data_IF_218075459686
#
_entry.id   IF_218075459686
#
_cell.length_a   1.000
_cell.length_b   1.000
_cell.length_c   1.000
_cell.angle_alpha   90.00
_cell.angle_beta   90.00
_cell.angle_gamma   90.00
#
_symmetry.space_group_name_H-M   'P 1'
#
loop_
_entity.id
_entity.type
_entity.pdbx_description
1 polymer ?
#
# COMPACT_ATOMS: atom_id res chain seq x y z
N UNK A 1 14.06 37.26 64.04
CA UNK A 1 13.16 36.74 65.28
C UNK A 1 11.84 36.79 65.01
N UNK A 2 11.33 35.64 65.81
CA UNK A 2 9.71 34.97 65.37
C UNK A 2 8.89 35.47 64.03
N UNK A 3 8.80 33.89 63.73
CA UNK A 3 7.21 34.06 63.13
C UNK A 3 6.19 33.87 64.18
N UNK A 4 4.94 33.53 63.86
CA UNK A 4 3.48 33.40 62.88
C UNK A 4 2.46 33.66 63.54
N UNK A 5 1.21 34.23 62.68
CA UNK A 5 0.16 33.88 62.63
C UNK A 5 -1.28 34.59 61.51
N UNK A 6 -1.90 33.66 60.55
CA UNK A 6 -3.03 33.53 60.39
C UNK A 6 -3.79 34.57 61.42
N UNK A 7 -4.92 34.38 60.36
CA UNK A 7 -5.93 34.11 60.28
C UNK A 7 -7.35 34.16 59.19
N UNK A 8 -8.71 33.94 59.13
CA UNK A 8 -9.14 33.77 57.90
C UNK A 8 -10.43 35.16 57.49
N UNK A 9 -10.80 34.28 56.44
CA UNK A 9 -12.09 35.12 55.65
C UNK A 9 -12.75 36.08 55.98
N UNK A 10 -13.29 36.81 55.11
CA UNK A 10 -14.20 37.75 54.58
C UNK A 10 -14.78 37.70 53.28
N UNK A 11 -16.10 36.84 52.83
CA UNK A 11 -16.64 36.97 51.58
C UNK A 11 -17.09 38.41 51.30
N UNK A 12 -16.74 39.16 50.54
CA UNK A 12 -17.84 40.52 49.84
C UNK A 12 -18.40 40.12 48.72
N UNK A 13 -19.29 39.59 48.63
CA UNK A 13 -20.71 39.73 47.57
C UNK A 13 -21.05 41.39 47.41
N UNK A 14 -20.57 41.77 46.41
CA UNK A 14 -21.40 42.92 45.54
C UNK A 14 -21.96 42.97 44.49
N UNK A 15 -22.90 42.68 44.36
CA UNK A 15 -24.04 42.43 43.70
C UNK A 15 -24.55 43.96 43.16
N UNK A 16 -24.74 44.89 42.33
CA UNK A 16 -25.77 45.37 41.80
C UNK A 16 -25.10 46.37 40.95
N UNK A 17 -25.18 46.70 39.72
CA UNK A 17 -25.35 47.93 38.57
C UNK A 17 -25.96 47.53 37.47
N UNK A 18 -27.29 48.08 36.65
CA UNK A 18 -27.71 47.56 35.70
C UNK A 18 -27.64 48.40 34.57
N UNK A 19 -27.37 48.50 33.11
CA UNK A 19 -28.40 48.49 32.41
C UNK A 19 -28.66 47.73 31.25
N UNK A 20 -29.59 46.99 30.68
CA UNK A 20 -29.62 46.36 29.93
C UNK A 20 -29.73 47.32 28.40
N UNK A 21 -28.18 47.65 27.25
CA UNK A 21 -28.87 48.14 25.65
C UNK A 21 -28.46 46.57 25.42
N UNK A 22 -30.12 46.11 24.53
CA UNK A 22 -30.19 45.74 23.41
C UNK A 22 -29.73 46.37 21.94
N UNK A 23 -28.54 45.49 21.62
CA UNK A 23 -28.15 45.40 20.14
C UNK A 23 -28.51 43.85 19.76
N UNK A 24 -29.13 43.62 18.72
CA UNK A 24 -29.16 42.30 18.38
C UNK A 24 -28.44 42.44 16.85
N UNK A 25 -26.47 41.85 17.64
CA UNK A 25 -25.78 41.56 16.32
C UNK A 25 -25.94 40.02 16.32
N UNK A 26 -25.79 39.03 15.06
CA UNK A 26 -26.03 37.95 14.97
C UNK A 26 -24.53 36.88 15.58
N UNK A 27 -25.13 36.45 16.36
CA UNK A 27 -24.10 35.65 16.88
C UNK A 27 -23.77 34.53 15.05
N UNK A 28 -22.59 34.80 14.55
CA UNK A 28 -21.70 33.67 13.66
C UNK A 28 -21.09 33.31 15.13
N UNK A 29 -21.97 31.78 15.14
CA UNK A 29 -21.17 30.99 15.72
C UNK A 29 -20.36 29.80 15.14
N UNK A 30 -19.16 30.63 15.59
CA UNK A 30 -17.51 30.04 14.97
C UNK A 30 -17.88 28.86 15.90
N UNK A 31 -18.08 28.23 16.16
CA UNK A 31 -17.84 27.08 16.61
C UNK A 31 -16.33 26.58 16.19
N UNK A 32 -15.24 26.06 17.43
CA UNK A 32 -13.78 25.45 16.62
C UNK A 32 -14.32 24.14 16.56
N UNK A 33 -14.60 23.30 15.92
CA UNK A 33 -15.09 22.21 15.61
C UNK A 33 -13.24 21.20 15.76
N UNK A 34 -13.45 21.73 17.42
CA UNK A 34 -12.35 19.94 17.75
C UNK A 34 -12.92 18.96 17.60
N UNK A 35 -13.35 18.10 16.17
CA UNK A 35 -13.90 16.85 16.61
C UNK A 35 -13.28 15.89 17.01
N UNK A 36 -13.48 14.88 18.17
CA UNK A 36 -13.17 14.34 18.76
C UNK A 36 -12.37 13.12 17.56
N UNK A 37 -11.26 12.54 17.26
CA UNK A 37 -10.12 11.66 16.40
C UNK A 37 -11.07 10.31 16.95
N UNK A 38 -11.95 9.74 16.24
CA UNK A 38 -11.95 8.62 16.47
C UNK A 38 -11.76 7.38 15.02
N UNK A 39 -10.56 7.26 15.24
CA UNK A 39 -9.54 6.26 14.06
C UNK A 39 -10.46 4.83 13.79
N UNK A 40 -11.73 4.72 14.81
CA UNK A 40 -11.71 3.16 14.21
C UNK A 40 -13.37 3.17 13.50
N UNK A 41 -13.96 5.03 13.36
CA UNK A 41 -15.29 4.91 12.29
C UNK A 41 -14.35 5.56 10.89
N UNK A 42 -14.89 4.49 9.71
CA UNK A 42 -14.37 4.55 8.44
C UNK A 42 -14.04 6.00 7.70
N UNK A 43 -14.68 7.27 8.03
CA UNK A 43 -14.48 8.26 7.56
C UNK A 43 -13.82 9.53 8.52
N UNK A 44 -13.14 10.14 7.83
CA UNK A 44 -12.38 11.36 8.51
C UNK A 44 -12.54 12.37 7.56
N UNK A 45 -13.08 13.44 8.17
CA UNK A 45 -13.18 14.97 7.87
C UNK A 45 -12.45 16.39 8.33
N UNK A 46 -11.86 16.51 7.45
CA UNK A 46 -10.54 17.27 7.36
C UNK A 46 -10.90 18.79 6.50
N UNK A 47 -11.98 19.65 7.34
CA UNK A 47 -11.99 21.02 6.38
C UNK A 47 -11.45 22.45 6.83
N UNK A 48 -10.52 21.82 7.88
CA UNK A 48 -9.83 23.20 8.29
C UNK A 48 -9.02 23.95 7.87
N UNK A 49 -7.90 23.02 6.40
CA UNK A 49 -7.14 23.88 5.84
C UNK A 49 -7.67 23.58 4.57
N UNK A 50 -8.82 23.37 4.27
CA UNK A 50 -9.48 23.44 2.99
C UNK A 50 -10.43 24.15 2.27
N UNK A 51 -9.93 25.48 1.54
CA UNK A 51 -10.11 26.53 0.82
C UNK A 51 -11.94 26.50 0.63
N UNK A 52 -13.05 27.47 1.07
CA UNK A 52 -14.21 27.52 1.01
C UNK A 52 -14.91 26.59 -0.13
N UNK A 53 -14.42 27.11 -1.32
CA UNK A 53 -14.89 26.93 -2.34
C UNK A 53 -14.61 25.22 -2.78
N UNK A 54 -13.63 24.37 -2.42
CA UNK A 54 -12.66 23.38 -2.66
C UNK A 54 -13.95 22.08 -1.00
N UNK A 55 -14.80 22.97 0.22
CA UNK A 55 -14.85 22.04 1.22
C UNK A 55 -16.28 21.30 0.71
N UNK A 56 -17.34 21.36 -0.08
CA UNK A 56 -18.00 20.76 -0.38
C UNK A 56 -17.74 19.17 -1.02
N UNK A 57 -16.93 19.50 -1.93
CA UNK A 57 -15.88 18.38 -3.13
C UNK A 57 -15.38 17.50 -1.92
N UNK A 58 -14.34 18.15 -1.04
CA UNK A 58 -13.47 17.46 -0.51
C UNK A 58 -14.70 16.56 0.75
N UNK A 59 -14.99 17.30 1.35
CA UNK A 59 -16.49 16.23 2.42
C UNK A 59 -17.53 15.71 1.63
N UNK A 60 -17.79 15.90 0.50
CA UNK A 60 -18.41 14.55 -0.82
C UNK A 60 -17.19 13.52 -0.64
N UNK A 61 -16.11 14.06 -1.17
CA UNK A 61 -15.26 12.42 -1.06
C UNK A 61 -14.87 11.79 -0.06
N UNK A 62 -14.54 12.06 0.80
CA UNK A 62 -14.46 12.18 2.54
C UNK A 62 -15.61 11.14 3.03
N UNK A 63 -16.50 11.76 2.79
CA UNK A 63 -17.87 10.80 2.99
C UNK A 63 -17.72 9.58 2.31
N UNK A 64 -17.47 9.00 1.34
CA UNK A 64 -17.29 7.84 0.88
C UNK A 64 -15.77 7.21 1.00
N UNK A 65 -14.94 7.80 1.16
CA UNK A 65 -13.89 7.53 1.86
C UNK A 65 -13.24 5.82 1.30
N UNK A 66 -13.19 5.81 0.10
CA UNK A 66 -12.56 5.00 -1.26
C UNK A 66 -12.39 5.69 -2.18
N UNK A 67 -11.08 4.93 -2.69
CA UNK A 67 -10.55 5.32 -3.75
C UNK A 67 -11.13 4.31 -5.37
N UNK A 68 -11.54 5.46 -5.88
CA UNK A 68 -12.68 4.85 -7.16
C UNK A 68 -11.77 5.15 -8.63
N UNK A 69 -11.28 4.41 -9.32
CA UNK A 69 -10.94 4.71 -10.90
C UNK A 69 -11.85 4.78 -11.56
N UNK A 70 -12.16 5.68 -13.09
CA UNK A 70 -12.72 5.67 -13.98
C UNK A 70 -14.22 4.69 -14.23
N UNK A 71 -13.45 3.33 -13.77
CA UNK A 71 -14.07 1.95 -14.48
C UNK A 71 -15.23 1.65 -13.13
N UNK A 72 -16.57 1.56 -13.02
CA UNK A 72 -17.68 1.06 -12.48
C UNK A 72 -17.36 -0.89 -12.75
N UNK A 73 -17.90 -1.28 -11.78
CA UNK A 73 -18.65 -2.41 -11.42
C UNK A 73 -18.96 -3.26 -13.31
N UNK A 74 -19.14 -4.47 -13.16
CA UNK A 74 -20.38 -4.97 -14.22
C UNK A 74 -21.52 -4.50 -13.99
N UNK A 75 -22.44 -4.18 -14.89
CA UNK A 75 -23.46 -3.08 -15.06
C UNK A 75 -23.85 -2.00 -14.22
N UNK A 76 -22.86 -1.08 -14.09
CA UNK A 76 -22.31 0.24 -13.73
C UNK A 76 -23.01 1.14 -14.63
N UNK A 77 -23.55 1.79 -14.58
CA UNK A 77 -24.18 2.83 -16.10
C UNK A 77 -22.76 3.94 -15.55
N UNK A 78 -22.01 4.35 -16.42
CA UNK A 78 -21.25 5.51 -15.93
C UNK A 78 -20.09 5.58 -14.94
N UNK A 79 -19.19 6.71 -14.72
CA UNK A 79 -18.56 6.87 -13.55
C UNK A 79 -18.87 6.62 -12.25
N UNK A 80 -18.03 5.79 -11.48
CA UNK A 80 -18.40 5.54 -10.11
C UNK A 80 -18.59 7.36 -9.02
N UNK A 81 -18.68 7.54 -8.27
CA UNK A 81 -19.12 8.56 -7.44
C UNK A 81 -18.56 9.40 -7.00
N UNK A 82 -17.30 8.70 -6.31
CA UNK A 82 -16.28 9.27 -5.51
C UNK A 82 -14.90 10.01 -7.15
N UNK A 83 -14.92 8.71 -8.14
CA UNK A 83 -14.32 9.25 -9.51
C UNK A 83 -14.84 10.53 -10.34
N UNK A 84 -16.12 10.53 -9.86
CA UNK A 84 -16.96 12.03 -10.50
C UNK A 84 -16.55 13.35 -9.51
N UNK A 85 -16.69 12.92 -7.67
CA UNK A 85 -16.13 14.19 -7.08
C UNK A 85 -14.39 14.29 -7.55
N UNK A 86 -13.72 13.46 -7.43
CA UNK A 86 -12.59 13.75 -7.83
C UNK A 86 -12.49 14.87 -9.24
N UNK A 87 -13.11 14.15 -10.10
CA UNK A 87 -12.84 15.39 -10.73
C UNK A 87 -13.83 16.51 -11.00
N UNK A 88 -14.66 16.81 -10.37
CA UNK A 88 -14.54 17.67 -9.47
C UNK A 88 -13.92 18.76 -8.85
N UNK A 89 -12.79 17.91 -8.18
CA UNK A 89 -12.29 18.88 -7.40
C UNK A 89 -10.67 18.93 -8.26
N UNK A 90 -10.57 17.94 -8.86
CA UNK A 90 -9.43 18.58 -10.40
C UNK A 90 -9.56 19.85 -11.18
N UNK A 91 -10.99 20.05 -11.35
CA UNK A 91 -11.22 20.90 -12.11
C UNK A 91 -11.81 22.22 -11.78
N UNK A 92 -11.72 22.04 -10.24
CA UNK A 92 -11.97 23.61 -9.91
C UNK A 92 -10.90 23.89 -8.83
N UNK A 93 -10.07 22.79 -8.52
CA UNK A 93 -8.94 23.54 -7.47
C UNK A 93 -7.78 24.26 -8.35
N UNK A 94 -7.02 24.71 -7.61
CA UNK A 94 -5.71 25.18 -8.36
C UNK A 94 -4.44 24.40 -8.63
N UNK A 95 -3.23 24.31 -8.68
CA UNK A 95 -1.91 23.80 -8.55
C UNK A 95 -1.64 23.56 -6.78
N UNK A 96 -1.81 24.62 -6.77
CA UNK A 96 -0.96 24.89 -5.18
C UNK A 96 -2.26 24.66 -3.87
N UNK A 97 -3.71 24.35 -4.19
CA UNK A 97 -4.54 23.54 -3.73
C UNK A 97 -4.62 22.30 -3.76
N UNK A 98 -4.53 21.93 -4.81
CA UNK A 98 -4.28 20.38 -4.87
C UNK A 98 -2.88 19.78 -4.16
N UNK A 99 -1.73 20.47 -3.67
CA UNK A 99 -0.34 20.47 -3.01
C UNK A 99 -0.87 20.74 -1.61
N UNK A 100 -1.58 21.42 -1.22
CA UNK A 100 -1.79 21.32 0.45
C UNK A 100 -2.88 20.37 0.47
N UNK A 101 -3.27 20.03 -0.49
CA UNK A 101 -4.32 18.51 -0.16
C UNK A 101 -4.09 17.34 -0.25
N UNK A 102 -2.67 17.32 -0.61
CA UNK A 102 -1.80 16.53 -0.31
C UNK A 102 -0.99 15.74 1.37
N UNK A 103 -1.93 17.42 2.55
CA UNK A 103 -1.85 16.78 3.68
C UNK A 103 -2.51 16.65 4.08
N UNK A 104 -4.22 16.75 3.38
CA UNK A 104 -5.68 16.78 4.09
C UNK A 104 -5.40 15.51 5.11
N UNK A 105 -6.13 14.93 6.42
CA UNK A 105 -6.37 13.98 7.40
C UNK A 105 -6.58 12.56 6.60
N UNK A 106 -7.70 12.87 5.44
CA UNK A 106 -8.12 11.74 5.04
C UNK A 106 -7.35 11.69 3.56
N UNK A 107 -6.88 10.06 3.90
CA UNK A 107 -6.06 9.53 2.85
C UNK A 107 -6.14 9.64 1.54
N UNK A 108 -7.57 9.59 1.30
CA UNK A 108 -8.44 9.25 0.09
C UNK A 108 -8.37 10.63 -0.33
N UNK A 109 -8.49 11.49 0.47
CA UNK A 109 -8.62 12.87 -0.52
C UNK A 109 -6.95 13.25 -0.62
N UNK A 110 -6.10 12.77 -0.21
CA UNK A 110 -4.70 13.20 -0.43
C UNK A 110 -4.21 12.46 -1.24
N UNK A 111 -4.43 11.07 -1.69
CA UNK A 111 -4.14 10.15 -2.92
C UNK A 111 -4.92 11.04 -3.90
N UNK A 112 -5.71 11.26 -4.21
CA UNK A 112 -6.76 12.34 -5.13
C UNK A 112 -5.96 13.37 -5.84
N UNK A 113 -5.55 14.01 -4.23
CA UNK A 113 -4.57 15.32 -4.66
C UNK A 113 -3.69 15.20 -5.17
N UNK A 114 -2.58 13.84 -4.59
CA UNK A 114 -1.05 13.72 -5.53
C UNK A 114 -1.47 13.31 -6.93
N UNK A 115 -2.75 12.59 -7.21
CA UNK A 115 -2.92 12.02 -8.71
C UNK A 115 -3.64 13.38 -9.42
N UNK A 116 -4.20 14.10 -8.96
CA UNK A 116 -4.77 15.51 -9.43
C UNK A 116 -3.01 16.28 -10.19
N UNK A 117 -2.41 16.37 -9.33
CA UNK A 117 -0.97 16.74 -9.49
C UNK A 117 -0.26 16.20 -11.02
N UNK A 118 -0.32 14.76 -10.79
CA UNK A 118 0.67 14.21 -11.56
C UNK A 118 -0.34 14.10 -13.19
N UNK A 119 -1.37 14.36 -13.27
CA UNK A 119 -2.15 14.81 -14.37
C UNK A 119 -2.29 16.12 -14.81
N UNK A 120 -2.08 17.41 -13.99
CA UNK A 120 -1.49 18.52 -14.18
C UNK A 120 -0.11 18.63 -14.90
N UNK A 121 0.57 18.13 -14.19
CA UNK A 121 2.18 18.71 -14.38
C UNK A 121 2.43 18.00 -15.86
N UNK A 122 1.98 17.08 -15.74
CA UNK A 122 2.03 15.92 -17.10
C UNK A 122 3.83 15.37 -16.67
N UNK A 123 3.80 15.63 -15.38
CA UNK A 123 5.67 15.06 -14.86
C UNK A 123 5.33 14.61 -13.53
N UNK A 124 6.25 13.69 -13.30
CA UNK A 124 6.08 12.47 -12.39
C UNK A 124 7.43 13.68 -11.07
N UNK A 125 6.42 13.85 -9.72
CA UNK A 125 6.71 14.62 -8.88
C UNK A 125 6.94 13.37 -7.62
N UNK A 126 8.33 13.07 -7.26
CA UNK A 126 8.48 12.17 -6.08
C UNK A 126 8.00 12.42 -5.07
N UNK A 127 8.02 13.90 -4.76
CA UNK A 127 7.38 14.49 -3.49
C UNK A 127 6.35 13.82 -2.99
N UNK A 128 5.71 13.82 -4.05
CA UNK A 128 4.00 13.49 -3.93
C UNK A 128 4.00 11.99 -3.14
N UNK A 129 4.62 10.92 -4.02
CA UNK A 129 4.47 9.72 -3.81
C UNK A 129 5.37 9.61 -2.30
N UNK A 130 6.74 10.41 -2.02
CA UNK A 130 7.03 10.33 -0.87
C UNK A 130 6.10 10.30 0.46
N UNK A 131 5.26 11.21 0.06
CA UNK A 131 4.37 11.95 1.10
C UNK A 131 3.20 10.89 1.34
N UNK A 132 2.90 10.11 0.39
CA UNK A 132 2.01 8.59 0.53
C UNK A 132 2.48 7.69 1.42
N UNK A 133 3.43 7.43 0.93
CA UNK A 133 4.73 6.13 1.03
C UNK A 133 4.57 6.51 2.71
N UNK A 134 4.99 7.49 3.71
CA UNK A 134 4.73 7.49 4.80
C UNK A 134 3.49 7.87 5.50
N UNK A 135 2.30 7.53 4.70
CA UNK A 135 0.80 7.49 5.41
C UNK A 135 0.76 6.31 5.67
N UNK A 136 0.24 5.93 7.10
CA UNK A 136 -0.14 5.00 7.99
C UNK A 136 -1.19 4.78 7.44
N UNK A 137 -2.08 3.22 7.34
CA UNK A 137 -2.94 2.60 7.40
C UNK A 137 -3.37 2.20 5.15
N UNK A 138 -4.25 1.49 5.27
CA UNK A 138 -4.55 1.33 3.82
C UNK A 138 -6.11 2.16 3.79
N UNK A 139 -6.30 2.22 2.34
CA UNK A 139 -7.19 2.99 2.20
C UNK A 139 -8.24 1.73 1.17
N UNK A 140 -9.71 1.63 1.41
CA UNK A 140 -10.46 1.39 0.27
C UNK A 140 -10.27 1.61 -0.75
N UNK A 141 -10.22 0.76 -1.67
CA UNK A 141 -10.03 0.85 -3.41
C UNK A 141 -11.02 0.00 -3.82
N UNK A 142 -11.63 0.76 -5.06
CA UNK A 142 -12.41 0.03 -6.44
C UNK A 142 -11.72 0.54 -7.67
N UNK A 143 -11.91 -0.50 -8.31
CA UNK A 143 -11.19 -0.46 -10.01
C UNK A 143 -12.01 -1.57 -10.99
N UNK A 144 -13.64 -0.97 -11.23
CA UNK A 144 -13.88 -2.15 -11.91
C UNK A 144 -14.47 -2.90 -10.51
N UNK A 145 -14.82 -3.73 -11.23
CA UNK A 145 -15.55 -5.18 -9.75
C UNK A 145 -14.42 -5.83 -8.98
N UNK A 146 -13.00 -4.80 -9.09
CA UNK A 146 -11.51 -5.40 -8.38
C UNK A 146 -11.89 -4.36 -7.10
N UNK A 147 -12.41 -4.79 -5.82
CA UNK A 147 -12.82 -3.82 -4.44
C UNK A 147 -11.10 -4.61 -3.56
N UNK A 148 -10.96 -4.03 -2.53
CA UNK A 148 -9.68 -4.31 -2.01
C UNK A 148 -9.47 -2.90 -1.05
N UNK A 149 -8.32 -2.92 -0.45
CA UNK A 149 -7.33 -2.37 0.80
C UNK A 149 -6.04 -2.33 0.71
N UNK A 150 -5.52 -1.26 0.12
CA UNK A 150 -4.03 -0.88 -0.36
C UNK A 150 -3.60 0.33 0.29
N UNK A 151 -2.46 0.26 0.21
CA UNK A 151 -1.54 1.15 0.85
C UNK A 151 -2.03 2.95 0.03
N UNK A 152 -1.84 3.87 0.61
CA UNK A 152 -1.98 5.16 0.26
C UNK A 152 -1.03 5.19 -1.32
N UNK A 153 0.21 4.88 -0.98
CA UNK A 153 0.81 4.76 -2.31
C UNK A 153 0.91 3.65 -3.41
N UNK A 154 0.08 3.14 -3.04
CA UNK A 154 -0.14 1.97 -4.69
C UNK A 154 -0.84 2.53 -5.68
N UNK A 155 -2.33 3.42 -5.01
CA UNK A 155 -2.90 4.04 -6.78
C UNK A 155 -1.88 4.85 -7.20
N UNK A 156 -1.10 5.77 -6.47
CA UNK A 156 0.13 6.92 -6.90
C UNK A 156 0.89 5.98 -7.88
N UNK A 157 1.14 5.05 -7.27
CA UNK A 157 2.23 4.17 -8.25
C UNK A 157 1.79 3.70 -9.56
N UNK A 158 0.36 3.25 -9.63
CA UNK A 158 -0.36 2.37 -10.47
C UNK A 158 -0.90 3.68 -11.32
N UNK A 159 -0.94 4.99 -10.90
CA UNK A 159 -1.38 6.12 -11.75
C UNK A 159 -0.17 6.38 -12.70
N UNK A 160 1.02 6.54 -12.51
CA UNK A 160 2.30 6.70 -12.74
C UNK A 160 2.55 5.14 -14.02
N UNK A 161 2.92 4.07 -13.17
CA UNK A 161 2.79 3.24 -13.54
C UNK A 161 2.10 3.07 -15.37
N UNK A 162 0.56 3.32 -14.90
CA UNK A 162 0.07 3.15 -16.65
C UNK A 162 0.42 4.06 -17.63
N UNK A 163 0.77 4.95 -17.65
CA UNK A 163 1.17 6.02 -18.06
C UNK A 163 2.34 5.81 -19.03
N UNK A 164 3.49 4.75 -18.72
CA UNK A 164 4.41 4.13 -19.50
C UNK A 164 3.97 2.99 -20.80
N UNK A 165 4.41 3.18 -21.48
CA UNK A 165 4.23 2.21 -22.66
C UNK A 165 5.16 0.43 -22.06
N UNK A 166 4.92 -0.24 -22.30
CA UNK A 166 5.66 -1.10 -22.15
C UNK A 166 7.08 -1.59 -22.36
N UNK A 167 7.53 -0.77 -23.43
CA UNK A 167 8.99 -0.55 -23.28
C UNK A 167 9.80 0.06 -22.89
N UNK A 168 9.43 1.26 -21.87
CA UNK A 168 9.84 1.56 -21.27
C UNK A 168 9.85 1.59 -19.08
N UNK A 169 9.05 0.27 -19.17
CA UNK A 169 8.91 0.35 -18.08
C UNK A 169 10.75 -0.46 -17.70
N UNK A 170 11.24 -0.76 -18.10
CA UNK A 170 13.02 -1.36 -17.88
C UNK A 170 13.36 -0.02 -17.56
N UNK A 171 13.42 1.04 -18.20
CA UNK A 171 14.38 1.85 -18.84
C UNK A 171 14.00 3.54 -18.23
N UNK A 172 12.83 3.43 -17.51
CA UNK A 172 12.45 4.80 -16.85
C UNK A 172 12.87 4.93 -15.65
N UNK A 173 13.35 5.86 -15.03
CA UNK A 173 14.47 6.48 -14.12
C UNK A 173 13.48 6.48 -13.20
N UNK A 174 12.23 7.76 -13.27
CA UNK A 174 11.04 7.78 -12.18
C UNK A 174 10.54 6.64 -11.57
N UNK A 175 9.88 5.22 -12.46
CA UNK A 175 9.57 4.16 -12.20
C UNK A 175 10.80 3.62 -11.60
N UNK A 176 12.25 3.14 -11.57
CA UNK A 176 12.85 2.97 -10.98
C UNK A 176 13.12 3.52 -9.68
N UNK A 177 13.06 4.73 -9.82
CA UNK A 177 12.68 5.35 -8.02
C UNK A 177 12.17 4.76 -7.36
N UNK A 178 10.76 4.96 -7.86
CA UNK A 178 9.47 4.27 -7.25
C UNK A 178 9.73 2.87 -6.66
N UNK A 179 10.08 2.39 -7.46
CA UNK A 179 10.64 0.69 -7.08
C UNK A 179 11.49 0.54 -6.30
N UNK A 180 12.43 1.30 -6.25
CA UNK A 180 13.02 1.64 -5.01
C UNK A 180 12.79 2.25 -3.79
N UNK A 181 12.09 3.16 -3.58
CA UNK A 181 11.08 3.16 -2.74
C UNK A 181 9.93 2.39 -1.98
N UNK A 182 9.51 1.51 -2.78
CA UNK A 182 8.34 0.59 -2.41
C UNK A 182 9.08 -0.96 -1.68
N UNK A 183 10.48 -1.21 -1.73
CA UNK A 183 11.51 -2.03 -1.20
C UNK A 183 11.39 -1.47 0.51
N UNK A 184 11.16 -0.44 0.65
CA UNK A 184 11.42 -0.02 1.98
C UNK A 184 9.62 -0.11 2.67
N UNK A 185 8.18 0.33 1.97
CA UNK A 185 6.83 -0.05 2.27
C UNK A 185 6.80 -1.28 2.96
N UNK A 186 6.04 -1.24 4.81
CA UNK A 186 6.10 -2.09 4.96
C UNK A 186 4.76 -3.08 4.82
N UNK A 187 4.18 -2.27 4.28
CA UNK A 187 2.87 -3.26 4.42
C UNK A 187 2.53 -3.33 2.58
N UNK A 188 3.24 -3.08 1.65
CA UNK A 188 3.87 -3.03 0.26
C UNK A 188 2.33 -4.41 0.10
N UNK A 189 1.68 -4.37 -1.42
CA UNK A 189 1.25 -5.77 -1.16
C UNK A 189 1.41 -6.59 -2.56
N UNK A 190 1.60 -7.54 -2.58
CA UNK A 190 2.54 -9.10 -3.58
C UNK A 190 2.35 -9.01 -4.66
N UNK A 191 1.87 -7.57 -5.11
CA UNK A 191 1.22 -7.44 -6.38
C UNK A 191 2.52 -6.09 -7.09
N UNK A 192 2.19 -5.04 -6.06
CA UNK A 192 3.02 -4.31 -6.55
C UNK A 192 4.62 -4.32 -6.30
N UNK A 193 5.13 -5.29 -5.15
CA UNK A 193 6.19 -5.71 -4.79
C UNK A 193 6.81 -6.83 -5.85
N UNK A 194 5.82 -7.15 -6.41
CA UNK A 194 6.16 -8.86 -7.74
C UNK A 194 6.55 -7.44 -8.80
N UNK A 195 5.80 -6.28 -8.96
CA UNK A 195 6.09 -5.42 -10.65
C UNK A 195 7.46 -4.71 -10.20
N UNK A 196 7.95 -4.29 -9.39
CA UNK A 196 9.18 -3.59 -8.64
C UNK A 196 9.74 -4.38 -8.80
N UNK A 197 9.34 -5.75 -8.51
CA UNK A 197 11.15 -6.91 -8.57
C UNK A 197 11.47 -7.40 -10.12
N UNK A 198 10.08 -7.27 -10.82
CA UNK A 198 10.30 -8.37 -11.90
C UNK A 198 11.00 -7.57 -13.34
N UNK A 199 11.19 -6.19 -13.40
CA UNK A 199 11.73 -5.34 -14.22
C UNK A 199 12.89 -5.00 -14.53
N UNK A 200 14.19 -5.24 -13.06
CA UNK A 200 15.61 -4.25 -13.13
C UNK A 200 16.07 -5.60 -12.38
N UNK A 201 17.29 -5.02 -12.14
CA UNK A 201 18.28 -5.78 -10.97
C UNK A 201 18.70 -4.45 -10.08
N UNK A 202 18.64 -4.76 -9.03
CA UNK A 202 19.42 -3.64 -7.58
C UNK A 202 20.70 -3.32 -7.45
N UNK A 203 20.95 -2.16 -6.73
CA UNK A 203 22.33 -2.54 -6.31
C UNK A 203 22.72 -3.06 -5.18
N UNK A 204 23.73 -3.35 -4.50
CA UNK A 204 23.91 -4.12 -3.00
C UNK A 204 23.40 -3.37 -2.18
N UNK A 205 23.08 -2.48 -1.77
CA UNK A 205 22.52 -1.63 -0.45
C UNK A 205 20.70 -2.17 -0.88
N UNK A 206 20.41 -2.02 -2.00
CA UNK A 206 18.73 -2.56 -2.15
C UNK A 206 18.91 -3.92 -2.17
N UNK A 207 19.64 -4.46 -2.54
CA UNK A 207 19.86 -5.89 -2.39
C UNK A 207 19.53 -6.48 -1.03
N UNK A 208 20.32 -5.99 -0.08
CA UNK A 208 19.68 -6.02 1.26
C UNK A 208 18.52 -6.03 1.76
N UNK A 209 18.10 -5.29 1.50
CA UNK A 209 16.67 -4.88 1.88
C UNK A 209 15.67 -5.91 1.35
N UNK A 210 15.60 -6.33 -0.12
CA UNK A 210 15.38 -7.69 -0.46
C UNK A 210 15.85 -9.00 0.29
N UNK A 211 16.70 -9.13 0.59
CA UNK A 211 17.29 -10.16 1.22
C UNK A 211 16.36 -10.62 2.63
N UNK A 212 16.22 -8.97 3.51
CA UNK A 212 15.51 -8.94 4.37
C UNK A 212 13.58 -9.35 4.07
N UNK A 213 13.56 -8.92 3.13
CA UNK A 213 11.91 -9.41 2.61
C UNK A 213 12.03 -10.74 2.40
N UNK A 214 12.64 -11.04 1.81
CA UNK A 214 12.70 -12.45 1.32
C UNK A 214 12.62 -13.42 2.88
N UNK A 215 13.62 -13.74 3.45
CA UNK A 215 13.94 -14.17 4.60
C UNK A 215 13.43 -13.94 5.78
N UNK A 216 13.64 -12.69 6.26
CA UNK A 216 13.10 -12.18 7.47
C UNK A 216 11.26 -12.08 6.98
N UNK A 217 10.94 -11.45 6.24
CA UNK A 217 9.81 -11.58 5.82
C UNK A 217 8.54 -12.03 5.35
N UNK A 218 9.54 -13.12 4.50
CA UNK A 218 8.83 -14.00 3.72
C UNK A 218 8.09 -13.96 2.63
N UNK A 219 8.74 -12.58 2.02
CA UNK A 219 7.67 -12.37 1.26
C UNK A 219 8.35 -12.88 -0.42
N UNK A 220 6.85 -13.64 -1.09
CA UNK A 220 7.21 -14.32 -1.96
C UNK A 220 7.90 -13.65 -3.19
N UNK A 221 7.96 -12.20 -3.80
CA UNK A 221 8.10 -11.88 -4.85
C UNK A 221 9.54 -11.34 -4.58
N UNK A 222 10.01 -11.12 -3.39
CA UNK A 222 11.68 -11.03 -3.08
C UNK A 222 12.60 -12.65 -3.26
N UNK A 223 11.71 -13.76 -3.00
CA UNK A 223 12.49 -14.98 -3.17
C UNK A 223 12.55 -15.01 -4.50
N UNK A 224 11.16 -14.88 -4.74
CA UNK A 224 11.30 -15.18 -6.60
C UNK A 224 12.51 -14.38 -7.26
N UNK A 225 12.45 -13.36 -6.84
CA UNK A 225 13.50 -11.99 -7.25
C UNK A 225 14.95 -12.90 -7.36
N UNK A 226 15.10 -13.53 -6.02
CA UNK A 226 16.64 -13.50 -5.79
C UNK A 226 17.00 -15.22 -6.15
N UNK A 227 15.52 -15.84 -6.68
CA UNK A 227 15.98 -17.14 -7.44
C UNK A 227 16.47 -17.18 -8.27
N UNK A 228 15.98 -15.71 -9.12
CA UNK A 228 16.21 -15.23 -10.74
C UNK A 228 17.12 -14.91 -10.90
N UNK A 229 17.65 -14.27 -9.97
CA UNK A 229 19.07 -13.09 -10.04
C UNK A 229 20.27 -13.42 -9.39
N UNK A 230 20.07 -14.15 -8.29
CA UNK A 230 21.18 -14.15 -6.79
C UNK A 230 21.38 -15.70 -6.85
N UNK A 231 20.33 -16.26 -7.43
CA UNK A 231 20.33 -17.86 -7.02
C UNK A 231 21.89 -18.86 -6.21
N UNK A 232 22.47 -18.10 -6.86
CA UNK A 232 24.15 -18.96 -6.62
C UNK A 232 24.76 -18.29 -5.02
N UNK A 233 24.41 -17.24 -4.93
CA UNK A 233 24.48 -16.39 -3.65
C UNK A 233 23.76 -16.83 -2.72
N UNK A 234 22.71 -16.90 -2.96
CA UNK A 234 21.42 -17.67 -2.02
C UNK A 234 20.38 -18.85 -1.84
N UNK A 235 21.77 -19.86 -2.38
CA UNK A 235 20.99 -21.37 -2.70
C UNK A 235 20.35 -22.10 -1.42
N UNK A 236 21.35 -21.84 -0.09
CA UNK A 236 20.92 -22.94 0.83
C UNK A 236 19.43 -21.99 1.57
N UNK A 237 19.29 -20.63 1.71
CA UNK A 237 18.45 -19.84 2.43
C UNK A 237 17.23 -20.21 1.46
N UNK A 238 17.08 -19.95 0.47
CA UNK A 238 16.00 -20.22 -0.56
C UNK A 238 15.68 -21.58 -0.82
N UNK A 239 16.45 -22.48 -0.87
CA UNK A 239 16.22 -23.85 -0.74
C UNK A 239 15.55 -24.37 0.66
N UNK A 240 15.85 -23.62 1.65
CA UNK A 240 14.69 -24.05 3.16
C UNK A 240 13.62 -23.58 2.71
N UNK A 241 13.79 -21.73 2.23
CA UNK A 241 12.34 -21.13 2.06
C UNK A 241 11.39 -22.29 1.24
N UNK A 242 11.86 -22.70 0.00
CA UNK A 242 11.15 -23.12 -1.03
C UNK A 242 10.58 -24.60 0.01
N UNK A 243 11.23 -25.47 0.70
CA UNK A 243 10.74 -26.67 1.53
C UNK A 243 9.62 -26.07 2.34
N UNK A 244 10.00 -25.18 2.43
CA UNK A 244 8.97 -24.31 4.17
C UNK A 244 7.53 -24.22 3.21
N UNK A 245 7.34 -23.89 2.32
CA UNK A 245 6.58 -23.82 0.98
C UNK A 245 5.65 -25.38 1.00
N UNK A 246 6.32 -25.87 0.16
CA UNK A 246 5.84 -27.41 -0.20
C UNK A 246 5.22 -27.92 0.83
N UNK A 247 5.84 -27.68 2.05
CA UNK A 247 5.25 -28.53 3.51
C UNK A 247 4.16 -27.71 3.66
N UNK A 248 3.91 -26.62 3.33
CA UNK A 248 2.62 -25.78 3.76
C UNK A 248 1.15 -26.36 3.26
N UNK A 249 0.96 -27.24 4.17
CA UNK A 249 -1.15 -27.83 3.66
C UNK A 249 -2.08 -26.50 3.65
N UNK A 250 -1.47 -24.86 3.74
CA UNK A 250 -2.63 -24.38 3.40
C UNK A 250 -2.36 -23.69 2.23
N UNK A 251 -0.98 -23.87 1.50
CA UNK A 251 -1.03 -23.72 -0.19
C UNK A 251 -1.30 -24.62 -1.08
N UNK A 252 -2.35 -24.56 -1.60
CA UNK A 252 -2.96 -25.34 -2.88
C UNK A 252 -1.78 -26.17 -4.11
N UNK A 253 -2.13 -27.71 -3.96
CA UNK A 253 -1.39 -27.84 -5.13
C UNK A 253 -0.92 -27.93 -6.06
N UNK A 254 -1.22 -26.68 -6.86
CA UNK A 254 -1.00 -26.18 -8.33
C UNK A 254 0.39 -25.37 -8.07
N UNK A 255 -0.04 -24.48 -6.63
CA UNK A 255 1.28 -23.58 -6.62
C UNK A 255 2.25 -24.28 -5.64
N UNK A 256 2.13 -25.81 -5.36
CA UNK A 256 3.62 -25.99 -4.65
C UNK A 256 3.75 -27.02 -5.78
N UNK A 257 3.64 -27.59 -6.90
CA UNK A 257 4.15 -27.96 -8.17
C UNK A 257 5.28 -26.35 -8.55
N UNK A 258 4.75 -25.37 -8.65
CA UNK A 258 5.85 -24.63 -9.14
C UNK A 258 7.29 -24.47 -8.15
N UNK A 259 7.12 -24.38 -6.56
CA UNK A 259 7.81 -24.53 -5.77
C UNK A 259 8.54 -25.72 -5.77
N UNK A 260 7.98 -26.98 -6.07
CA UNK A 260 8.78 -28.28 -5.99
C UNK A 260 10.00 -28.21 -7.55
N UNK A 261 9.43 -27.33 -8.53
CA UNK A 261 10.27 -27.07 -9.84
C UNK A 261 11.21 -25.90 -9.66
N UNK A 262 11.54 -25.11 -8.34
CA UNK A 262 11.83 -24.46 -8.50
C UNK A 262 13.32 -24.84 -6.94
N UNK A 263 12.69 -25.73 -6.89
CA UNK A 263 13.90 -26.30 -5.42
C UNK A 263 14.57 -27.63 -6.44
N UNK A 264 13.83 -28.28 -7.44
CA UNK A 264 14.33 -29.31 -8.50
C UNK A 264 15.56 -28.35 -8.84
N UNK A 265 15.28 -27.12 -9.34
CA UNK A 265 16.23 -26.44 -10.13
C UNK A 265 17.66 -25.79 -9.51
N UNK A 266 18.10 -26.46 -8.42
CA UNK A 266 19.17 -26.33 -7.69
C UNK A 266 19.48 -27.59 -7.71
N UNK A 267 19.50 -28.99 -8.20
CA UNK A 267 19.83 -29.77 -8.37
C UNK A 267 21.06 -30.72 -7.18
N UNK A 268 20.48 -30.63 -5.87
CA UNK A 268 20.45 -30.89 -4.96
C UNK A 268 20.05 -32.20 -4.31
N UNK A 269 20.84 -33.44 -4.30
CA UNK A 269 20.32 -34.71 -3.90
C UNK A 269 20.00 -34.82 -2.34
N UNK A 270 20.28 -33.69 -1.63
CA UNK A 270 19.67 -33.43 -0.21
C UNK A 270 18.41 -33.47 -0.08
N UNK A 271 17.48 -32.72 -0.99
CA UNK A 271 16.30 -32.69 -1.18
C UNK A 271 15.33 -33.56 -1.59
N UNK A 272 15.87 -34.93 -2.03
CA UNK A 272 15.11 -35.92 -2.30
C UNK A 272 14.15 -36.65 -1.63
N UNK A 273 14.28 -36.41 -0.34
CA UNK A 273 13.09 -36.86 0.50
C UNK A 273 12.40 -36.11 0.56
N UNK A 274 12.36 -35.12 0.59
CA UNK A 274 11.32 -33.93 0.66
C UNK A 274 10.33 -33.99 -0.87
N UNK A 275 11.05 -33.64 -1.39
CA UNK A 275 10.36 -33.88 -3.43
C UNK A 275 9.75 -34.95 -3.23
N UNK A 276 10.20 -36.38 -2.88
CA UNK A 276 9.66 -37.68 -2.73
C UNK A 276 8.11 -37.69 -2.16
N UNK A 277 8.04 -37.52 -1.17
CA UNK A 277 7.26 -37.27 0.25
C UNK A 277 5.82 -36.17 -0.86
N UNK A 278 6.32 -35.19 -1.75
CA UNK A 278 5.69 -34.18 -2.49
C UNK A 278 5.17 -35.43 -3.40
N UNK A 279 6.06 -35.65 -4.55
CA UNK A 279 5.58 -36.20 -5.40
C UNK A 279 3.95 -37.67 -5.32
N UNK A 280 4.61 -37.95 -4.15
CA UNK A 280 3.82 -39.27 -3.85
C UNK A 280 2.04 -38.93 -3.28
N UNK A 281 1.88 -37.77 -2.96
CA UNK A 281 0.98 -36.99 -2.46
C UNK A 281 0.21 -36.10 -3.83
N UNK A 282 0.66 -35.35 -4.27
CA UNK A 282 0.28 -35.25 -5.91
C UNK A 282 0.60 -36.24 -6.73
N UNK A 283 -0.26 -36.25 -7.93
CA UNK A 283 0.10 -37.04 -9.31
C UNK A 283 0.13 -36.06 -10.65
N UNK A 284 -0.37 -35.27 -10.49
CA UNK A 284 -1.01 -34.34 -11.46
C UNK A 284 0.71 -34.06 -11.86
N UNK A 285 2.33 -34.00 -11.10
CA UNK A 285 3.08 -33.66 -11.21
C UNK A 285 3.68 -34.25 -13.35
N UNK A 286 3.32 -35.52 -13.08
CA UNK A 286 3.72 -36.31 -13.88
C UNK A 286 3.38 -35.51 -15.83
N UNK A 287 2.34 -34.76 -15.37
CA UNK A 287 2.26 -33.98 -16.48
C UNK A 287 2.99 -32.98 -16.95
N UNK A 288 3.92 -32.15 -15.49
CA UNK A 288 4.97 -31.13 -15.74
C UNK A 288 6.30 -31.34 -16.24
N UNK A 289 6.84 -31.24 -17.77
CA UNK A 289 7.84 -31.63 -18.35
C UNK A 289 9.01 -31.19 -17.66
N UNK A 290 8.99 -29.66 -16.87
CA UNK A 290 9.72 -29.09 -15.82
C UNK A 290 10.10 -29.86 -15.18
N UNK A 291 9.17 -30.20 -14.02
CA UNK A 291 9.84 -31.39 -12.86
C UNK A 291 10.63 -32.33 -13.43
N UNK A 292 9.67 -33.54 -14.47
CA UNK A 292 9.99 -34.63 -14.87
C UNK A 292 11.91 -34.95 -15.05
N UNK A 293 12.07 -33.42 -15.91
CA UNK A 293 13.46 -32.92 -16.76
C UNK A 293 14.52 -33.19 -15.83
N UNK A 294 14.13 -32.63 -14.53
CA UNK A 294 15.27 -32.38 -13.23
C UNK A 294 15.04 -33.38 -12.35
N UNK A 295 14.17 -34.65 -12.13
CA UNK A 295 14.16 -35.66 -11.07
C UNK A 295 15.52 -36.24 -10.78
N UNK A 296 15.90 -36.59 -12.32
CA UNK A 296 18.11 -37.79 -12.10
C UNK A 296 18.49 -36.77 -11.43
N UNK A 297 18.66 -35.24 -11.71
CA UNK A 297 20.01 -34.36 -11.30
C UNK A 297 19.07 -34.05 -9.39
N UNK A 298 18.34 -34.62 -9.30
CA UNK A 298 17.75 -34.56 -7.63
C UNK A 298 18.36 -36.25 -6.93
N UNK A 299 18.62 -36.81 -7.62
CA UNK A 299 18.95 -38.00 -6.89
C UNK A 299 17.82 -39.03 -7.15
N UNK A 300 16.51 -38.57 -7.97
CA UNK A 300 15.39 -39.71 -7.55
C UNK A 300 15.21 -40.10 -9.72
N UNK A 301 15.28 -41.42 -9.06
CA UNK A 301 15.17 -42.38 -10.64
C UNK A 301 13.77 -42.83 -10.74
N UNK A 302 13.50 -43.35 -11.89
CA UNK A 302 11.91 -43.84 -12.36
C UNK A 302 11.49 -44.82 -10.96
N UNK A 303 12.38 -45.68 -10.20
CA UNK A 303 12.10 -46.80 -9.40
C UNK A 303 11.37 -46.12 -8.09
N UNK A 304 11.72 -44.73 -7.69
CA UNK A 304 11.03 -44.16 -6.66
C UNK A 304 9.72 -43.35 -6.30
N UNK A 305 9.26 -43.48 -7.80
CA UNK A 305 8.00 -42.88 -7.43
C UNK A 305 6.77 -43.32 -8.45
N UNK A 306 7.46 -45.11 -9.14
CA UNK A 306 6.19 -46.03 -9.58
C UNK A 306 5.30 -46.02 -8.04
#
# INVERSE_FOLDING_TARGET
MKFPTIFAGVAILILSGCQKHQQKEKKVASNPLIEEFDFTKDVVFDTLNVPQHLRKTVKDISALNVYETAYGGKGSEGNPPNFKNFRKLYDAASEQELFALTDNKNSVVAVYAVIGLLERKGKYDVSGFQKMLHRKGKIHIQNGCIIGEDHPAEPVYWNYYYTLKPEKLKSDVNLKQLDSMLLFMPDASELILATALRNRTYSDGLKQQIVRLAFDNHRLPALLYLDSWHKKEYAGPLQKEFIKLIENDSIGESRKRDYVSMLLSFNNTGNKKIILNYLKKDSLWRNEPQIMSQLENNGISAEDYR
#
